data_IF_985059409953
#
_entry.id   IF_985059409953
#
_cell.length_a   1.000
_cell.length_b   1.000
_cell.length_c   1.000
_cell.angle_alpha   90.00
_cell.angle_beta   90.00
_cell.angle_gamma   90.00
#
_symmetry.space_group_name_H-M   'P 1'
#
loop_
_entity.id
_entity.type
_entity.pdbx_description
1 polymer ?
#
# COMPACT_ATOMS: atom_id res chain seq x y z
N UNK A 1 52.96 12.61 -17.85
CA UNK A 1 52.03 12.01 -17.73
C UNK A 1 51.34 11.09 -16.62
N UNK A 2 50.70 11.41 -15.54
CA UNK A 2 50.04 10.90 -14.48
C UNK A 2 49.60 9.69 -14.44
N UNK A 3 50.41 8.95 -14.09
CA UNK A 3 50.49 7.57 -13.61
C UNK A 3 48.88 7.41 -12.73
N UNK A 4 49.07 7.87 -11.74
CA UNK A 4 47.99 7.97 -10.67
C UNK A 4 46.67 8.05 -10.71
N UNK A 5 46.38 8.84 -12.18
CA UNK A 5 45.28 9.48 -12.49
C UNK A 5 44.54 8.51 -13.15
N UNK A 6 45.37 7.55 -13.81
CA UNK A 6 45.35 5.93 -15.39
C UNK A 6 44.86 5.10 -13.84
N UNK A 7 45.40 4.98 -12.93
CA UNK A 7 45.37 3.88 -11.35
C UNK A 7 43.64 4.58 -11.43
N UNK A 8 43.70 5.17 -11.12
CA UNK A 8 42.38 6.05 -10.17
C UNK A 8 41.22 5.76 -11.32
N UNK A 9 41.26 6.02 -12.25
CA UNK A 9 40.11 5.63 -13.60
C UNK A 9 40.18 4.16 -13.80
N UNK A 10 40.67 3.04 -13.22
CA UNK A 10 40.65 1.54 -13.92
C UNK A 10 40.05 1.28 -12.64
N UNK A 11 40.00 1.61 -11.58
CA UNK A 11 39.36 1.51 -10.22
C UNK A 11 38.53 1.67 -10.10
N UNK A 12 37.78 3.12 -10.73
CA UNK A 12 36.58 3.83 -10.64
C UNK A 12 35.86 3.14 -11.76
N UNK A 13 36.48 2.58 -13.09
CA UNK A 13 36.05 1.51 -13.96
C UNK A 13 35.24 -0.15 -13.23
N UNK A 14 35.88 -0.12 -11.90
CA UNK A 14 35.51 -1.86 -11.59
C UNK A 14 34.20 -1.48 -10.75
N UNK A 15 34.88 0.00 -10.30
CA UNK A 15 33.70 0.15 -8.49
C UNK A 15 32.42 0.46 -9.45
N UNK A 16 32.00 1.02 -10.77
CA UNK A 16 30.93 1.20 -11.24
C UNK A 16 30.37 -0.46 -11.97
N UNK A 17 31.10 -0.98 -12.53
CA UNK A 17 30.68 -2.29 -13.03
C UNK A 17 30.23 -3.34 -11.83
N UNK A 18 30.41 -3.37 -10.51
CA UNK A 18 30.12 -3.61 -9.37
C UNK A 18 29.17 -3.14 -9.03
N UNK A 19 28.91 -1.58 -8.98
CA UNK A 19 27.13 -0.88 -8.74
C UNK A 19 26.50 -1.20 -9.84
N UNK A 20 26.82 -0.94 -11.04
CA UNK A 20 26.11 -1.90 -12.11
C UNK A 20 25.31 -3.18 -11.74
N UNK A 21 26.24 -3.82 -11.87
CA UNK A 21 25.83 -5.26 -11.32
C UNK A 21 24.79 -5.50 -9.96
N UNK A 22 25.27 -4.83 -9.12
CA UNK A 22 24.01 -4.89 -7.71
C UNK A 22 23.08 -4.28 -7.98
N UNK A 23 23.02 -3.17 -9.00
CA UNK A 23 21.70 -2.20 -9.37
C UNK A 23 21.18 -3.21 -10.15
N UNK A 24 21.15 -4.26 -10.98
CA UNK A 24 20.39 -4.84 -11.94
C UNK A 24 19.78 -6.10 -10.46
N UNK A 25 20.84 -6.46 -9.81
CA UNK A 25 20.30 -7.91 -8.77
C UNK A 25 19.02 -7.11 -8.01
N UNK A 26 19.11 -5.65 -7.26
CA UNK A 26 18.05 -5.33 -6.94
C UNK A 26 16.99 -4.49 -7.69
N UNK A 27 17.07 -4.34 -9.02
CA UNK A 27 16.28 -4.59 -9.75
C UNK A 27 15.66 -5.68 -10.12
N UNK A 28 15.67 -6.83 -10.45
CA UNK A 28 15.64 -7.87 -10.53
C UNK A 28 14.28 -8.21 -9.21
N UNK A 29 15.13 -8.29 -8.40
CA UNK A 29 14.22 -8.43 -6.88
C UNK A 29 12.78 -7.59 -6.71
N UNK A 30 13.08 -6.17 -6.67
CA UNK A 30 12.39 -5.23 -7.19
C UNK A 30 11.05 -5.17 -7.98
N UNK A 31 11.48 -5.63 -8.91
CA UNK A 31 10.48 -6.07 -9.94
C UNK A 31 9.27 -6.90 -9.54
N UNK A 32 9.63 -8.12 -8.71
CA UNK A 32 9.44 -9.26 -8.22
C UNK A 32 7.91 -8.44 -6.80
N UNK A 33 8.70 -7.64 -5.99
CA UNK A 33 7.98 -6.86 -5.29
C UNK A 33 6.97 -5.71 -5.65
N UNK A 34 7.38 -5.28 -7.05
CA UNK A 34 7.00 -4.16 -7.35
C UNK A 34 5.12 -4.23 -8.07
N UNK A 35 4.62 -5.46 -7.93
CA UNK A 35 2.97 -5.84 -8.47
C UNK A 35 2.81 -6.34 -6.72
N UNK A 36 2.61 -6.54 -6.01
CA UNK A 36 2.12 -6.58 -4.32
C UNK A 36 2.50 -5.17 -3.84
N UNK A 37 3.88 -4.74 -3.59
CA UNK A 37 2.96 -2.97 -3.68
C UNK A 37 2.07 -2.12 -4.38
N UNK A 38 2.18 -2.32 -5.54
CA UNK A 38 1.39 -1.70 -6.34
C UNK A 38 -0.61 -1.92 -5.76
N UNK A 39 -0.05 -3.20 -5.38
CA UNK A 39 -1.85 -3.63 -5.15
C UNK A 39 -1.99 -2.86 -3.88
N UNK A 40 -0.74 -2.88 -3.08
CA UNK A 40 -1.08 -2.39 -1.58
C UNK A 40 -1.36 -1.05 -1.95
N UNK A 41 -0.70 -0.35 -2.60
CA UNK A 41 -0.69 1.41 -2.68
C UNK A 41 -2.22 1.59 -3.44
N UNK A 42 -2.60 0.56 -4.31
CA UNK A 42 -3.81 0.79 -4.83
C UNK A 42 -5.06 0.36 -3.84
N UNK A 43 -4.35 -0.80 -2.66
CA UNK A 43 -5.38 -0.96 -1.24
C UNK A 43 -5.70 0.33 -0.28
N UNK A 44 -4.54 0.83 -0.27
CA UNK A 44 -4.37 2.34 0.48
C UNK A 44 -4.86 3.30 -0.30
N UNK A 45 -5.17 3.31 -1.68
CA UNK A 45 -5.76 4.62 -2.33
C UNK A 45 -7.08 4.42 -1.66
N UNK A 46 -7.76 2.72 -2.28
CA UNK A 46 -9.27 2.56 -2.22
C UNK A 46 -9.83 2.84 -0.86
N UNK A 47 -8.62 2.86 0.35
CA UNK A 47 -8.87 2.80 1.59
C UNK A 47 -9.14 4.02 2.25
N UNK A 48 -8.04 5.13 1.44
CA UNK A 48 -8.04 6.14 1.58
C UNK A 48 -9.65 6.90 0.85
N UNK A 49 -9.86 7.11 -0.04
CA UNK A 49 -11.09 7.12 -1.21
C UNK A 49 -12.53 6.31 0.03
N UNK A 50 -11.94 5.23 0.45
CA UNK A 50 -13.01 4.96 1.39
C UNK A 50 -13.20 5.85 2.80
N UNK A 51 -12.54 6.34 2.80
CA UNK A 51 -12.38 7.28 4.53
C UNK A 51 -12.28 8.99 4.21
N UNK A 52 -12.04 9.09 3.21
CA UNK A 52 -12.48 10.76 2.79
C UNK A 52 -14.09 10.69 1.97
N UNK A 53 -14.67 9.57 1.81
CA UNK A 53 -16.11 9.71 0.88
C UNK A 53 -17.12 8.35 2.18
N UNK A 54 -17.24 8.47 3.40
CA UNK A 54 -17.89 7.24 4.33
C UNK A 54 -19.41 6.62 4.14
N UNK A 55 -19.81 8.02 3.54
CA UNK A 55 -21.19 8.43 3.12
C UNK A 55 -21.48 7.46 1.74
N UNK A 56 -20.26 7.63 1.20
CA UNK A 56 -20.71 6.46 -0.65
C UNK A 56 -20.55 5.17 0.04
N UNK A 57 -19.58 4.84 0.91
CA UNK A 57 -19.11 3.50 0.94
C UNK A 57 -20.54 3.13 2.21
N UNK A 58 -20.90 4.13 2.85
CA UNK A 58 -21.91 3.19 3.42
C UNK A 58 -23.37 3.27 3.03
N UNK A 59 -23.48 4.24 1.94
CA UNK A 59 -24.47 3.94 1.00
C UNK A 59 -24.40 2.45 -0.35
N UNK A 60 -23.51 2.03 -0.68
CA UNK A 60 -23.57 1.16 -1.36
C UNK A 60 -23.23 -0.45 -0.41
N UNK A 61 -22.73 -0.57 0.81
CA UNK A 61 -22.98 -1.28 1.28
C UNK A 61 -24.15 -1.65 2.18
N UNK A 62 -24.91 -0.58 2.41
CA UNK A 62 -26.25 -0.69 2.78
C UNK A 62 -27.79 -1.00 1.82
N UNK A 63 -27.11 -0.71 0.31
CA UNK A 63 -27.91 -0.83 -0.83
C UNK A 63 -27.38 -2.28 -1.04
N UNK A 64 -26.09 -2.93 -0.45
CA UNK A 64 -26.22 -4.52 -0.83
C UNK A 64 -26.64 -5.38 -0.07
N UNK A 65 -26.29 -5.07 1.46
CA UNK A 65 -27.09 -5.66 2.41
C UNK A 65 -28.66 -5.74 2.39
N UNK A 66 -29.39 -4.35 1.82
CA UNK A 66 -30.83 -4.65 1.59
C UNK A 66 -31.53 -5.20 0.44
N UNK A 67 -30.23 -5.13 -0.65
CA UNK A 67 -30.81 -6.22 -1.59
C UNK A 67 -31.03 -7.51 -1.52
N UNK A 68 -29.75 -7.99 -0.42
CA UNK A 68 -30.14 -9.41 0.30
C UNK A 68 -30.33 -9.92 0.93
N UNK A 69 -31.17 -8.53 2.01
CA UNK A 69 -31.67 -8.94 3.16
C UNK A 69 -32.61 -8.05 4.07
N UNK A 70 -33.13 -7.17 3.04
CA UNK A 70 -34.27 -6.23 3.38
C UNK A 70 -33.43 -5.33 4.24
N UNK A 71 -34.03 -4.25 4.31
CA UNK A 71 -34.11 -3.04 5.09
C UNK A 71 -33.34 -3.03 6.54
N UNK A 72 -34.19 -4.14 7.34
CA UNK A 72 -33.75 -4.42 8.81
C UNK A 72 -32.19 -5.23 8.92
N UNK A 73 -31.87 -6.01 7.83
CA UNK A 73 -30.31 -6.86 7.34
C UNK A 73 -29.46 -5.64 7.33
N UNK A 74 -29.62 -4.39 7.09
CA UNK A 74 -28.90 -3.43 7.07
C UNK A 74 -28.66 -2.50 7.99
N UNK A 75 -29.61 -1.94 8.82
CA UNK A 75 -29.47 -1.76 9.74
C UNK A 75 -28.98 -2.83 10.58
N UNK A 76 -28.96 -4.01 10.82
CA UNK A 76 -28.34 -4.60 11.97
C UNK A 76 -26.57 -4.85 12.25
N UNK A 77 -26.49 -4.99 10.43
CA UNK A 77 -24.82 -4.59 9.86
C UNK A 77 -24.12 -3.23 9.92
N UNK A 78 -24.94 -2.55 9.52
CA UNK A 78 -24.36 -0.99 9.77
C UNK A 78 -24.20 -0.57 11.26
N UNK A 79 -25.14 -1.50 12.25
CA UNK A 79 -25.19 -1.35 13.98
C UNK A 79 -23.55 -1.84 14.24
N UNK A 80 -23.37 -3.41 13.78
CA UNK A 80 -22.28 -4.17 14.18
C UNK A 80 -20.84 -3.41 13.33
N UNK A 81 -20.91 -2.76 12.59
CA UNK A 81 -20.30 -2.11 11.53
C UNK A 81 -20.10 -1.00 12.55
N UNK A 82 -20.80 0.09 13.15
CA UNK A 82 -20.88 1.03 14.06
C UNK A 82 -20.03 0.92 15.13
N UNK A 83 -20.38 0.10 16.04
CA UNK A 83 -20.27 -0.90 17.18
C UNK A 83 -18.05 -1.12 16.92
N UNK A 84 -17.85 -2.33 16.00
CA UNK A 84 -16.39 -2.52 15.59
C UNK A 84 -15.64 -1.56 15.52
N UNK A 85 -16.12 -0.56 14.36
CA UNK A 85 -15.18 1.05 14.20
C UNK A 85 -14.95 1.75 15.46
N UNK A 86 -15.82 1.76 16.62
CA UNK A 86 -16.31 2.40 17.83
C UNK A 86 -15.42 1.41 18.96
N UNK A 87 -14.95 0.34 18.16
CA UNK A 87 -13.67 -0.31 19.86
C UNK A 87 -12.13 -0.24 18.90
N UNK A 88 -12.50 0.01 17.78
CA UNK A 88 -10.92 0.36 16.98
C UNK A 88 -11.07 1.59 17.18
N UNK A 89 -11.26 2.52 17.01
CA UNK A 89 -10.92 4.03 17.62
C UNK A 89 -10.69 4.23 19.09
N UNK A 90 -11.73 3.64 19.70
CA UNK A 90 -11.44 3.20 21.58
C UNK A 90 -9.75 2.65 21.69
N UNK A 91 -9.36 1.57 21.23
CA UNK A 91 -8.31 1.20 21.05
C UNK A 91 -7.52 1.98 20.18
N UNK A 92 -7.66 2.73 19.37
CA UNK A 92 -6.18 3.29 18.78
C UNK A 92 -6.29 4.93 19.69
N UNK A 93 -7.00 5.19 20.20
CA UNK A 93 -7.25 6.43 21.19
C UNK A 93 -6.72 6.18 22.14
N UNK A 94 -6.34 4.98 22.74
CA UNK A 94 -5.82 4.29 24.12
C UNK A 94 -3.85 4.36 23.80
N UNK A 95 -3.58 4.43 22.88
CA UNK A 95 -2.06 3.66 22.04
C UNK A 95 -1.38 5.11 22.05
#
# INVERSE_FOLDING_TARGET
MNKQMLAVMQRRGELLAKIDTQREQVAQVSVRWQAPLALADQGLVALRFMRSRPVLVAGVAALLVWRRRGALGAIRMGWRAWKGYRYLTGLAAKL
#
